data_IF_827922420728
#
_entry.id   IF_827922420728
#
_cell.length_a   1.000
_cell.length_b   1.000
_cell.length_c   1.000
_cell.angle_alpha   90.00
_cell.angle_beta   90.00
_cell.angle_gamma   90.00
#
_symmetry.space_group_name_H-M   'P 1'
#
loop_
_entity.id
_entity.type
_entity.pdbx_description
1 polymer ?
#
# COMPACT_ATOMS: atom_id res chain seq x y z
N UNK A 1 -1.49 3.03 3.15
CA UNK A 1 -0.13 2.45 3.90
C UNK A 1 -0.57 3.13 5.04
N UNK A 2 -0.21 2.20 6.11
CA UNK A 2 -0.32 1.97 7.64
C UNK A 2 0.63 1.15 8.01
N UNK A 3 1.07 0.84 9.29
CA UNK A 3 1.87 0.65 9.68
C UNK A 3 1.26 -0.37 11.01
N UNK A 4 1.67 -1.49 11.20
CA UNK A 4 1.50 -1.91 12.76
C UNK A 4 1.88 -1.66 13.79
N UNK A 5 1.62 -1.06 14.87
CA UNK A 5 2.50 -0.30 15.91
C UNK A 5 1.84 -0.42 16.73
N UNK A 6 2.42 -1.07 17.99
CA UNK A 6 1.44 -1.38 19.64
C UNK A 6 -0.17 -1.81 19.36
N UNK A 7 -0.04 -2.89 18.62
CA UNK A 7 -1.46 -3.42 18.29
C UNK A 7 -2.55 -2.55 17.67
N UNK A 8 -1.82 -1.52 16.60
CA UNK A 8 -2.74 -0.76 16.29
C UNK A 8 -2.14 -0.16 14.57
N UNK A 9 -3.11 0.14 13.70
CA UNK A 9 -2.90 0.22 12.31
C UNK A 9 -2.46 2.07 12.76
N UNK A 10 -1.13 2.73 12.34
CA UNK A 10 -0.53 3.94 12.67
C UNK A 10 -0.19 4.51 10.87
N UNK A 11 -0.29 5.48 10.05
CA UNK A 11 0.18 5.88 9.17
C UNK A 11 1.38 7.01 9.36
N UNK A 12 2.99 6.00 9.33
CA UNK A 12 4.24 6.77 9.67
C UNK A 12 4.04 7.64 8.37
N UNK A 13 4.49 8.68 8.72
CA UNK A 13 4.09 9.70 7.28
C UNK A 13 5.93 9.67 6.24
N UNK A 14 6.74 9.11 6.99
CA UNK A 14 8.11 8.66 5.84
C UNK A 14 7.87 7.71 5.36
N UNK A 15 7.53 6.31 5.85
CA UNK A 15 7.45 5.20 4.78
C UNK A 15 5.94 5.27 4.21
N UNK A 16 4.85 6.26 4.47
CA UNK A 16 3.52 6.38 3.51
C UNK A 16 4.24 7.23 2.06
N UNK A 17 5.06 7.85 2.31
CA UNK A 17 5.31 9.24 1.26
C UNK A 17 6.09 8.28 0.23
N UNK A 18 7.67 6.89 0.87
CA UNK A 18 8.28 6.33 0.32
C UNK A 18 7.02 5.56 -0.82
N UNK A 19 6.47 4.44 -0.21
CA UNK A 19 5.04 3.66 -0.72
C UNK A 19 5.41 3.92 -1.34
N UNK A 20 4.30 4.98 -1.18
CA UNK A 20 3.37 5.91 -2.67
C UNK A 20 3.97 6.02 -4.19
N UNK A 21 5.42 6.21 -3.71
CA UNK A 21 6.42 6.65 -4.64
C UNK A 21 7.13 5.11 -5.17
N UNK A 22 6.92 4.35 -4.33
CA UNK A 22 7.30 2.89 -5.05
C UNK A 22 6.09 2.40 -5.59
N UNK A 23 5.01 2.72 -5.32
CA UNK A 23 3.51 2.07 -5.78
C UNK A 23 3.53 2.86 -7.23
N UNK A 24 3.90 4.26 -7.04
CA UNK A 24 3.99 4.99 -9.08
C UNK A 24 5.44 4.39 -9.46
N UNK A 25 6.28 3.84 -9.35
CA UNK A 25 6.89 2.86 -10.23
C UNK A 25 6.89 1.83 -10.48
N UNK A 26 5.99 1.46 -9.44
CA UNK A 26 5.79 -0.19 -9.79
C UNK A 26 4.64 -0.31 -10.96
N UNK A 27 3.26 0.55 -11.04
CA UNK A 27 2.39 0.42 -11.81
C UNK A 27 3.13 0.98 -13.30
N UNK A 28 4.02 2.14 -13.54
CA UNK A 28 4.67 2.39 -14.16
C UNK A 28 5.54 1.30 -15.12
N UNK A 29 6.38 0.49 -14.67
CA UNK A 29 7.28 -1.03 -14.42
C UNK A 29 6.31 -1.89 -15.12
N UNK A 30 4.95 -2.35 -14.82
CA UNK A 30 4.15 -3.56 -15.08
C UNK A 30 3.70 -3.02 -16.01
N UNK A 31 3.44 -1.96 -16.45
CA UNK A 31 2.55 -1.32 -17.49
C UNK A 31 0.94 -1.81 -16.96
N UNK A 32 0.68 -1.26 -15.61
CA UNK A 32 -0.90 -1.61 -15.40
C UNK A 32 -1.67 -0.76 -16.11
N UNK A 33 -2.47 -1.38 -16.82
CA UNK A 33 -3.64 -0.82 -17.55
C UNK A 33 -5.23 -0.62 -16.53
N UNK A 34 -5.26 -1.76 -15.75
CA UNK A 34 -6.34 -1.47 -14.57
C UNK A 34 -5.72 -0.93 -13.19
N UNK A 35 -7.02 -0.31 -12.60
CA UNK A 35 -6.57 -0.05 -10.94
C UNK A 35 -6.59 -1.43 -10.42
N UNK A 36 -7.36 -2.51 -10.78
CA UNK A 36 -6.88 -3.49 -9.81
C UNK A 36 -5.66 -4.28 -9.62
N UNK A 37 -5.08 -4.10 -10.74
CA UNK A 37 -3.23 -4.26 -10.88
C UNK A 37 -2.74 -3.96 -9.34
N UNK A 38 -3.00 -2.73 -8.85
CA UNK A 38 -2.19 -2.01 -7.90
C UNK A 38 -2.07 -2.73 -6.54
N UNK A 39 -3.36 -3.39 -6.51
CA UNK A 39 -3.26 -4.63 -5.13
C UNK A 39 -2.03 -5.12 -5.53
N UNK A 40 -1.83 -5.57 -6.33
CA UNK A 40 -0.60 -6.77 -6.14
C UNK A 40 0.51 -6.01 -5.77
N UNK A 41 0.53 -4.92 -5.47
CA UNK A 41 1.90 -4.02 -5.01
C UNK A 41 2.13 -4.45 -3.70
N UNK A 42 3.41 -4.70 -3.71
CA UNK A 42 4.02 -5.46 -2.19
C UNK A 42 5.15 -4.55 -2.05
N UNK A 43 5.62 -3.36 -2.27
CA UNK A 43 6.61 -2.66 -1.89
C UNK A 43 6.73 -2.34 -0.12
N UNK A 44 7.64 -3.00 0.03
CA UNK A 44 8.77 -2.52 1.20
C UNK A 44 7.91 -3.49 2.61
N UNK A 45 7.29 -4.45 1.92
CA UNK A 45 6.46 -5.44 2.90
C UNK A 45 4.99 -4.97 2.90
N UNK A 46 4.81 -3.82 2.30
CA UNK A 46 3.12 -3.35 2.50
C UNK A 46 2.82 -4.33 1.80
N UNK A 47 1.05 -5.11 2.12
CA UNK A 47 0.39 -5.44 1.26
C UNK A 47 -0.85 -5.17 1.27
N UNK A 48 -1.93 -5.16 0.15
CA UNK A 48 -3.35 -5.00 0.50
C UNK A 48 -4.02 -5.41 1.22
N UNK A 49 -4.71 -4.91 1.68
CA UNK A 49 -5.62 -5.40 3.23
C UNK A 49 -7.11 -5.25 2.42
N UNK A 50 -7.88 -6.34 2.20
CA UNK A 50 -8.90 -6.48 1.48
C UNK A 50 -10.00 -5.61 2.09
N UNK A 51 -10.05 -6.96 3.79
CA UNK A 51 -11.23 -6.58 4.74
C UNK A 51 -11.52 -5.25 5.25
N UNK A 52 -10.57 -4.48 5.18
CA UNK A 52 -10.10 -2.98 5.76
C UNK A 52 -10.42 -1.84 4.62
N UNK A 53 -10.52 -2.66 3.48
CA UNK A 53 -10.22 -1.37 1.97
C UNK A 53 -11.61 -1.40 1.90
N UNK A 54 -12.08 0.02 1.19
CA UNK A 54 -13.18 0.52 0.83
C UNK A 54 -13.15 0.52 -1.61
N UNK A 55 -14.38 0.96 -1.92
CA UNK A 55 -14.23 1.29 -2.87
C UNK A 55 -13.54 2.09 -3.09
N UNK A 56 -13.74 2.95 -2.36
CA UNK A 56 -12.41 4.75 -2.61
C UNK A 56 -11.40 4.39 -2.14
N UNK A 57 -11.34 3.40 -0.90
CA UNK A 57 -9.99 3.40 -0.25
C UNK A 57 -9.20 2.81 0.59
N UNK A 58 -8.29 2.36 -0.54
CA UNK A 58 -7.21 0.97 -0.29
C UNK A 58 -6.31 1.43 0.54
N UNK A 59 -6.48 0.40 1.42
CA UNK A 59 -5.89 0.16 2.68
C UNK A 59 -4.41 -0.84 1.96
N UNK A 60 -3.58 -0.56 2.37
CA UNK A 60 -1.96 -1.34 2.17
C UNK A 60 -1.33 -1.09 4.29
N UNK A 61 -1.14 -2.49 4.35
CA UNK A 61 -0.33 -2.48 5.36
C UNK A 61 0.73 -3.28 5.52
N UNK A 62 1.67 -2.75 7.15
CA UNK A 62 2.84 -3.58 6.64
C UNK A 62 3.02 -3.79 8.23
N UNK A 63 3.45 -4.85 8.61
CA UNK A 63 4.42 -5.72 9.90
C UNK A 63 5.45 -4.62 9.86
N UNK A 64 5.81 -4.52 11.04
CA UNK A 64 6.98 -4.25 11.66
C UNK A 64 7.60 -4.75 12.18
#
# INVERSE_FOLDING_TARGET
>A
FKDWRNGQLKSIFLYAKQARGLMCDFAIREQLSSLEGLKDFTGMGYTFDEERSTETDWLFTRES
#
